data_IF_599297234594
#
_entry.id   IF_599297234594
#
_cell.length_a   1.000
_cell.length_b   1.000
_cell.length_c   1.000
_cell.angle_alpha   90.00
_cell.angle_beta   90.00
_cell.angle_gamma   90.00
#
_symmetry.space_group_name_H-M   'P 1'
#
loop_
_entity.id
_entity.type
_entity.pdbx_description
1 polymer ?
#
# COMPACT_ATOMS: atom_id res chain seq x y z
N UNK A 1 -52.29 -57.34 -30.26
CA UNK A 1 -50.76 -57.35 -29.60
C UNK A 1 -50.57 -56.24 -29.84
N UNK A 2 -51.25 -55.44 -28.66
CA UNK A 2 -50.41 -53.69 -27.55
C UNK A 2 -48.80 -54.41 -27.27
N UNK A 3 -48.17 -53.43 -26.47
CA UNK A 3 -48.03 -52.11 -27.06
C UNK A 3 -46.57 -51.79 -27.32
N UNK A 4 -45.68 -50.67 -27.14
CA UNK A 4 -45.25 -49.77 -26.52
C UNK A 4 -44.92 -48.56 -26.96
N UNK A 5 -44.95 -47.57 -26.31
CA UNK A 5 -45.14 -45.71 -26.18
C UNK A 5 -43.58 -45.68 -25.91
N UNK A 6 -42.88 -44.95 -26.43
CA UNK A 6 -41.34 -44.11 -25.96
C UNK A 6 -42.00 -42.49 -25.20
N UNK A 7 -41.91 -42.75 -23.99
CA UNK A 7 -41.64 -41.43 -23.02
C UNK A 7 -40.07 -41.72 -23.12
N UNK A 8 -40.14 -40.18 -23.55
CA UNK A 8 -38.40 -39.73 -23.04
C UNK A 8 -38.87 -38.85 -21.61
N UNK A 9 -37.93 -39.68 -20.62
CA UNK A 9 -37.83 -39.55 -19.60
C UNK A 9 -36.88 -38.20 -19.23
N UNK A 10 -37.10 -36.96 -18.80
CA UNK A 10 -36.74 -36.26 -17.35
C UNK A 10 -35.66 -36.21 -17.01
N UNK A 11 -35.31 -34.97 -16.79
CA UNK A 11 -33.52 -34.44 -16.42
C UNK A 11 -33.19 -35.24 -15.31
N UNK A 12 -31.62 -35.73 -15.34
CA UNK A 12 -30.64 -35.02 -13.64
C UNK A 12 -29.83 -34.75 -14.18
N UNK A 13 -29.79 -33.48 -13.21
CA UNK A 13 -28.46 -32.43 -13.38
C UNK A 13 -27.51 -33.66 -12.44
N UNK A 14 -26.30 -33.55 -12.92
CA UNK A 14 -25.01 -33.85 -12.50
C UNK A 14 -24.30 -32.44 -11.73
N UNK A 15 -24.85 -32.85 -10.13
CA UNK A 15 -24.12 -31.83 -9.39
C UNK A 15 -23.58 -33.09 -8.19
N UNK A 16 -22.54 -33.23 -7.58
CA UNK A 16 -21.37 -34.10 -6.90
C UNK A 16 -20.18 -34.93 -7.36
N UNK A 17 -19.47 -34.47 -7.99
CA UNK A 17 -18.36 -35.18 -7.53
C UNK A 17 -17.27 -33.77 -7.70
N UNK A 18 -17.38 -32.91 -6.38
CA UNK A 18 -16.12 -32.00 -6.13
C UNK A 18 -15.63 -32.11 -4.52
N UNK A 19 -14.61 -32.79 -4.40
CA UNK A 19 -13.29 -32.11 -3.31
C UNK A 19 -13.72 -32.84 -2.00
N UNK A 20 -13.66 -33.81 -1.59
CA UNK A 20 -13.05 -34.33 -0.51
C UNK A 20 -11.79 -33.84 0.10
N UNK A 21 -11.52 -33.02 0.56
CA UNK A 21 -10.36 -32.57 1.22
C UNK A 21 -10.19 -32.82 2.33
N UNK A 22 -9.10 -33.81 2.91
CA UNK A 22 -8.82 -34.46 4.54
C UNK A 22 -8.27 -33.38 5.22
N UNK A 23 -8.37 -33.45 6.52
CA UNK A 23 -8.55 -32.43 6.74
C UNK A 23 -7.00 -33.20 7.59
N UNK A 24 -5.67 -33.01 7.62
CA UNK A 24 -4.85 -33.15 8.63
C UNK A 24 -4.29 -32.03 9.48
N UNK A 25 -4.86 -32.41 11.04
CA UNK A 25 -4.47 -31.52 11.92
C UNK A 25 -2.34 -31.22 11.84
N UNK A 26 -2.15 -29.91 11.69
CA UNK A 26 -0.98 -29.53 12.05
C UNK A 26 -0.97 -29.02 13.46
N UNK A 27 -0.80 -29.72 14.66
CA UNK A 27 -0.56 -29.43 15.70
C UNK A 27 0.75 -28.53 15.67
N UNK A 28 0.90 -27.46 15.84
CA UNK A 28 2.66 -26.57 16.16
C UNK A 28 1.97 -25.61 16.87
N UNK A 29 2.77 -25.25 18.06
CA UNK A 29 2.90 -25.05 19.41
C UNK A 29 2.80 -23.50 18.99
N UNK A 30 2.12 -22.27 18.71
CA UNK A 30 1.92 -20.87 19.26
C UNK A 30 2.22 -20.02 21.04
N UNK A 31 2.97 -20.00 20.99
CA UNK A 31 3.20 -19.30 22.40
C UNK A 31 2.20 -18.39 22.62
N UNK A 32 1.33 -18.06 23.63
CA UNK A 32 0.63 -16.70 23.89
C UNK A 32 1.14 -15.87 24.49
N UNK A 33 1.31 -14.40 24.17
CA UNK A 33 2.28 -13.51 24.57
C UNK A 33 1.19 -12.36 24.87
N UNK A 34 0.53 -11.68 25.99
CA UNK A 34 -0.58 -11.16 26.35
C UNK A 34 -0.31 -9.44 25.83
N UNK A 35 -1.34 -9.60 24.71
CA UNK A 35 -1.91 -8.29 24.36
C UNK A 35 -3.22 -7.47 25.25
N UNK A 36 -1.90 -6.59 25.74
CA UNK A 36 -2.95 -5.67 27.04
C UNK A 36 -3.80 -4.88 26.35
N UNK A 37 -5.09 -4.47 25.88
CA UNK A 37 -5.92 -3.73 25.48
C UNK A 37 -5.73 -2.15 26.42
N UNK A 38 -5.58 -1.41 25.70
CA UNK A 38 -5.47 0.12 26.33
C UNK A 38 -6.52 0.64 25.66
N UNK A 39 -7.59 0.80 26.54
CA UNK A 39 -8.78 1.62 26.29
C UNK A 39 -8.82 3.03 26.37
N UNK A 40 -8.95 3.65 24.45
CA UNK A 40 -8.86 4.84 24.30
C UNK A 40 -9.89 5.50 25.08
N UNK A 41 -10.05 6.17 25.63
CA UNK A 41 -11.51 7.37 25.62
C UNK A 41 -10.98 8.52 25.32
N UNK A 42 -11.92 8.83 24.40
CA UNK A 42 -11.42 10.32 23.75
C UNK A 42 -12.10 11.29 24.02
N UNK A 43 -11.60 12.69 24.60
CA UNK A 43 -12.45 13.42 25.52
C UNK A 43 -12.93 14.72 25.06
N UNK A 44 -14.56 14.41 24.96
CA UNK A 44 -15.35 15.75 23.91
C UNK A 44 -14.95 16.96 24.88
N UNK A 45 -15.12 17.76 23.68
CA UNK A 45 -15.14 19.29 24.03
C UNK A 45 -16.82 19.59 24.32
N UNK A 46 -17.16 20.53 25.21
CA UNK A 46 -17.85 21.48 25.28
C UNK A 46 -17.93 22.63 26.49
N UNK A 47 -18.12 23.78 26.00
CA UNK A 47 -17.96 24.87 26.23
C UNK A 47 -18.76 25.75 27.67
N UNK A 48 -17.92 26.15 28.31
CA UNK A 48 -18.50 27.99 29.34
C UNK A 48 -17.41 29.12 29.83
N UNK A 49 -18.33 30.26 30.34
CA UNK A 49 -17.02 31.20 30.05
C UNK A 49 -16.61 31.59 31.49
N UNK A 50 -16.02 32.77 31.58
CA UNK A 50 -15.60 33.25 32.53
C UNK A 50 -14.39 33.99 33.66
N UNK A 51 -13.44 34.94 33.08
CA UNK A 51 -12.15 35.45 33.47
C UNK A 51 -11.37 35.01 34.56
N UNK A 52 -9.92 35.48 34.87
CA UNK A 52 -8.86 35.30 35.52
C UNK A 52 -8.82 36.07 36.50
N UNK A 53 -6.92 35.20 37.28
CA UNK A 53 -5.80 35.00 36.81
C UNK A 53 -5.36 34.34 37.77
N UNK A 54 -3.77 33.49 37.26
CA UNK A 54 -2.66 33.89 38.04
C UNK A 54 -1.59 32.63 37.57
N UNK A 55 -0.31 33.07 37.74
CA UNK A 55 1.41 32.63 37.21
C UNK A 55 1.43 31.64 38.52
N UNK A 56 1.71 31.02 38.21
CA UNK A 56 3.32 29.66 38.73
C UNK A 56 3.98 29.05 37.99
N UNK A 57 5.67 29.29 38.39
CA UNK A 57 6.45 28.76 37.40
C UNK A 57 6.77 27.14 38.35
N UNK A 58 7.87 26.68 37.74
CA UNK A 58 8.37 25.80 37.68
C UNK A 58 8.50 24.07 37.86
N UNK A 59 8.95 23.14 37.23
CA UNK A 59 10.32 22.71 37.32
C UNK A 59 10.76 22.08 36.07
N UNK A 60 11.66 22.02 35.59
CA UNK A 60 12.42 21.53 34.19
C UNK A 60 13.01 20.48 35.18
N UNK A 61 12.67 18.89 34.47
CA UNK A 61 13.79 17.90 34.69
C UNK A 61 14.09 17.36 32.88
N UNK A 62 15.06 18.07 33.16
CA UNK A 62 16.42 17.42 32.23
C UNK A 62 17.09 16.09 32.93
N UNK A 63 17.01 15.21 32.10
CA UNK A 63 17.48 14.18 31.73
C UNK A 63 17.81 14.07 30.91
N UNK A 64 18.79 13.99 30.63
CA UNK A 64 20.71 13.52 31.12
C UNK A 64 20.59 12.19 29.89
N UNK A 65 20.81 12.97 28.76
CA UNK A 65 21.87 11.95 27.66
C UNK A 65 23.01 11.78 28.51
N UNK A 66 23.10 10.72 28.80
CA UNK A 66 24.70 10.13 28.67
C UNK A 66 24.99 10.02 27.26
N UNK A 67 25.42 11.23 26.93
CA UNK A 67 26.50 11.15 25.14
C UNK A 67 27.84 10.29 26.35
N UNK A 68 28.07 8.92 25.68
CA UNK A 68 29.13 7.91 25.22
C UNK A 68 30.11 8.62 24.30
N UNK A 69 30.89 9.28 25.10
CA UNK A 69 32.11 9.93 24.17
C UNK A 69 32.81 8.50 23.46
N UNK A 70 31.98 7.93 22.27
CA UNK A 70 32.98 6.58 21.77
C UNK A 70 34.05 7.50 21.39
N UNK A 71 35.46 7.06 21.87
CA UNK A 71 36.84 7.77 21.28
C UNK A 71 36.85 7.60 19.83
N UNK A 72 37.68 8.82 19.35
CA UNK A 72 37.80 9.39 17.72
C UNK A 72 38.36 7.78 17.31
N UNK A 73 39.25 7.32 17.86
CA UNK A 73 39.65 5.65 17.01
C UNK A 73 38.22 4.93 17.10
N UNK A 74 37.76 4.42 17.86
CA UNK A 74 36.53 3.65 17.98
C UNK A 74 35.18 3.50 16.89
N UNK A 75 35.32 5.15 16.54
CA UNK A 75 34.22 5.57 15.74
C UNK A 75 35.14 5.16 14.47
N UNK A 76 36.56 5.29 14.43
CA UNK A 76 37.08 5.26 13.10
C UNK A 76 36.98 3.65 12.63
N UNK A 77 37.63 2.79 13.34
CA UNK A 77 37.28 1.65 13.41
C UNK A 77 36.00 0.62 13.01
N UNK A 78 34.85 1.05 13.41
CA UNK A 78 33.51 0.72 13.25
C UNK A 78 32.84 1.40 12.05
N UNK A 79 33.40 2.53 11.32
CA UNK A 79 33.23 2.77 10.30
C UNK A 79 33.94 2.08 9.22
N UNK A 80 34.98 1.94 9.52
CA UNK A 80 36.27 0.66 8.78
C UNK A 80 35.26 -0.74 8.35
N UNK A 81 34.59 -0.95 9.94
CA UNK A 81 33.83 -2.36 9.71
C UNK A 81 32.64 -2.35 8.81
N UNK A 82 31.78 -1.30 9.09
CA UNK A 82 30.59 -1.11 8.29
C UNK A 82 31.20 -1.38 6.89
N UNK A 83 32.16 -0.31 6.51
CA UNK A 83 32.61 -0.32 5.11
C UNK A 83 32.95 -1.89 4.42
N UNK A 84 33.78 -2.47 5.11
CA UNK A 84 34.47 -3.92 5.10
C UNK A 84 33.10 -4.69 4.92
N UNK A 85 32.07 -4.52 5.62
CA UNK A 85 30.24 -5.21 5.72
C UNK A 85 29.93 -4.97 4.69
N UNK A 86 30.07 -3.78 3.95
CA UNK A 86 29.31 -3.42 2.53
C UNK A 86 30.33 -4.37 1.67
N UNK A 87 31.66 -3.94 1.38
CA UNK A 87 32.49 -4.45 0.56
C UNK A 87 32.74 -6.49 0.40
N UNK A 88 32.28 -6.79 1.29
CA UNK A 88 32.54 -8.02 1.83
C UNK A 88 32.00 -9.06 0.26
N UNK A 89 32.89 -9.86 0.09
CA UNK A 89 32.08 -10.64 -1.20
C UNK A 89 31.41 -11.62 -1.00
N UNK A 90 30.57 -11.94 -1.76
CA UNK A 90 29.25 -12.72 -1.77
C UNK A 90 29.56 -14.63 -2.34
N UNK A 91 28.92 -15.84 -1.71
CA UNK A 91 29.80 -16.78 -2.03
C UNK A 91 29.18 -17.04 -3.64
N UNK A 92 30.33 -17.54 -4.39
CA UNK A 92 29.92 -17.44 -5.62
C UNK A 92 29.17 -19.05 -6.28
N UNK A 93 29.29 -19.19 -7.06
CA UNK A 93 28.90 -20.44 -8.10
C UNK A 93 29.92 -21.59 -7.62
N UNK A 94 31.68 -20.81 -7.38
CA UNK A 94 32.55 -22.15 -7.71
C UNK A 94 32.35 -23.06 -6.22
N UNK A 95 32.28 -22.32 -4.99
CA UNK A 95 31.75 -23.27 -3.79
C UNK A 95 30.94 -24.05 -3.36
N UNK A 96 30.37 -24.46 -4.80
CA UNK A 96 28.84 -25.49 -4.63
C UNK A 96 29.60 -26.68 -5.93
N UNK A 97 30.44 -26.57 -6.35
CA UNK A 97 30.78 -27.68 -7.59
C UNK A 97 31.14 -28.66 -7.39
N UNK A 98 31.46 -29.40 -5.64
CA UNK A 98 31.10 -30.29 -5.37
C UNK A 98 29.73 -31.18 -5.46
N UNK A 99 28.60 -30.04 -5.33
CA UNK A 99 26.57 -30.77 -5.44
C UNK A 99 26.76 -31.08 -6.55
N UNK A 100 26.29 -31.92 -6.73
CA UNK A 100 25.00 -32.33 -8.22
C UNK A 100 24.69 -30.70 -8.96
N UNK A 101 24.70 -30.95 -10.22
CA UNK A 101 24.11 -29.62 -10.86
C UNK A 101 22.79 -29.04 -10.48
N UNK A 102 21.61 -30.12 -10.45
CA UNK A 102 19.89 -29.89 -10.11
C UNK A 102 20.21 -29.25 -8.36
N UNK A 103 21.01 -29.51 -7.96
CA UNK A 103 21.12 -29.08 -6.11
C UNK A 103 22.00 -27.55 -5.95
N UNK A 104 22.92 -27.36 -6.95
CA UNK A 104 23.91 -26.05 -6.77
C UNK A 104 23.45 -24.82 -6.92
N UNK A 105 22.25 -24.61 -7.50
CA UNK A 105 21.09 -23.72 -7.71
C UNK A 105 20.26 -22.92 -6.55
N UNK A 106 20.06 -24.19 -5.54
CA UNK A 106 19.18 -23.73 -4.33
C UNK A 106 20.16 -23.81 -3.73
N UNK A 107 21.46 -24.63 -3.41
CA UNK A 107 22.60 -24.44 -2.16
C UNK A 107 22.97 -23.09 -2.61
N UNK A 108 23.29 -22.70 -3.46
CA UNK A 108 23.46 -21.02 -3.58
C UNK A 108 22.75 -19.90 -3.06
N UNK A 109 21.72 -19.68 -4.19
CA UNK A 109 19.75 -19.30 -3.01
C UNK A 109 20.25 -19.44 -1.55
N UNK A 110 20.31 -20.44 -0.88
CA UNK A 110 20.02 -20.47 0.40
C UNK A 110 21.10 -19.98 1.31
N UNK A 111 22.18 -20.13 0.52
CA UNK A 111 23.63 -19.32 1.23
C UNK A 111 23.97 -17.82 1.06
N UNK A 112 23.49 -17.50 0.02
CA UNK A 112 23.23 -16.06 -0.54
C UNK A 112 22.40 -15.45 0.47
N UNK A 113 21.03 -16.11 0.99
CA UNK A 113 19.90 -15.57 1.73
C UNK A 113 20.86 -15.68 3.34
N UNK A 114 21.30 -16.75 3.44
CA UNK A 114 21.97 -16.56 4.74
C UNK A 114 22.55 -15.25 4.76
N UNK A 115 23.54 -15.37 4.04
CA UNK A 115 25.00 -14.17 4.03
C UNK A 115 23.97 -13.09 4.00
N UNK A 116 22.93 -12.45 3.17
CA UNK A 116 22.54 -11.66 2.93
C UNK A 116 21.97 -11.11 4.60
N UNK A 117 21.19 -11.94 5.60
CA UNK A 117 20.75 -11.91 6.71
C UNK A 117 22.13 -11.57 7.73
N UNK A 118 23.22 -12.20 7.53
CA UNK A 118 24.31 -12.28 8.38
C UNK A 118 24.83 -10.71 8.48
N UNK A 119 25.02 -10.28 7.34
CA UNK A 119 25.55 -8.93 6.98
C UNK A 119 24.24 -7.68 7.41
N UNK A 120 23.14 -7.61 7.40
CA UNK A 120 22.18 -6.90 8.01
C UNK A 120 22.30 -6.74 9.07
N UNK A 121 22.50 -8.06 10.06
CA UNK A 121 22.53 -8.16 11.55
C UNK A 121 23.68 -7.41 11.89
N UNK A 122 25.41 -7.66 11.56
CA UNK A 122 26.47 -6.83 11.42
C UNK A 122 26.16 -5.68 11.41
N UNK A 123 25.60 -5.04 10.10
CA UNK A 123 25.52 -3.67 10.29
C UNK A 123 24.46 -3.04 10.58
N UNK A 124 23.47 -3.36 11.38
CA UNK A 124 22.45 -3.09 12.45
C UNK A 124 23.35 -2.80 13.82
N UNK A 125 23.84 -3.59 14.45
CA UNK A 125 25.13 -3.95 15.44
C UNK A 125 25.73 -2.75 15.46
N UNK A 126 26.68 -3.08 14.29
CA UNK A 126 27.20 -1.71 14.09
C UNK A 126 26.70 -0.38 14.32
N UNK A 127 25.47 -0.01 13.36
CA UNK A 127 24.87 1.38 13.27
C UNK A 127 23.92 1.47 14.77
N UNK A 128 23.51 0.43 15.63
CA UNK A 128 23.42 0.60 17.25
C UNK A 128 25.03 1.11 17.81
N UNK A 129 25.75 0.37 17.68
CA UNK A 129 27.18 1.10 18.62
C UNK A 129 27.24 2.51 17.95
N UNK A 130 27.24 2.94 16.86
CA UNK A 130 27.69 4.52 16.36
C UNK A 130 26.68 5.31 16.55
N UNK A 131 25.41 5.11 17.24
CA UNK A 131 24.22 5.87 17.18
C UNK A 131 24.19 6.91 16.51
N UNK A 132 24.67 8.33 16.68
CA UNK A 132 24.18 9.49 16.38
C UNK A 132 24.81 9.63 14.70
N UNK A 133 25.97 8.82 15.14
CA UNK A 133 27.19 9.01 13.87
C UNK A 133 27.23 8.24 12.58
N UNK A 134 25.99 7.47 12.67
CA UNK A 134 25.65 6.19 11.97
C UNK A 134 25.60 6.49 10.28
N UNK A 135 26.30 6.09 9.64
CA UNK A 135 25.82 5.95 8.17
C UNK A 135 24.09 5.68 7.75
N UNK A 136 23.70 6.87 7.24
CA UNK A 136 22.42 6.46 7.10
C UNK A 136 22.30 5.83 6.46
N UNK A 137 20.62 5.09 6.46
CA UNK A 137 20.29 4.08 5.10
C UNK A 137 20.28 4.52 3.55
N UNK A 138 20.64 3.78 2.98
CA UNK A 138 20.90 4.06 1.53
C UNK A 138 19.54 4.12 1.15
N UNK A 139 18.83 5.31 0.56
CA UNK A 139 17.48 5.37 -0.07
C UNK A 139 17.08 4.56 -1.48
N UNK A 140 16.21 4.03 -1.25
CA UNK A 140 16.29 3.00 -2.51
C UNK A 140 16.09 4.00 -3.65
N UNK A 141 16.98 4.12 -4.53
CA UNK A 141 16.60 3.90 -6.18
C UNK A 141 15.05 3.63 -6.79
N UNK A 142 14.11 4.46 -6.02
CA UNK A 142 12.77 4.76 -7.37
C UNK A 142 12.93 4.65 -8.25
N UNK A 143 11.90 4.13 -9.32
CA UNK A 143 11.54 4.85 -10.70
C UNK A 143 11.25 6.12 -10.66
N UNK A 144 10.18 6.61 -10.02
CA UNK A 144 10.36 8.14 -9.66
C UNK A 144 11.58 9.16 -9.06
N UNK A 145 12.42 8.49 -8.38
CA UNK A 145 13.17 9.18 -7.73
C UNK A 145 14.42 9.30 -9.17
N UNK A 146 14.59 8.42 -9.97
CA UNK A 146 15.52 8.50 -11.00
C UNK A 146 14.86 8.99 -12.82
N UNK A 147 13.81 9.50 -12.41
CA UNK A 147 13.02 9.97 -13.36
C UNK A 147 13.72 11.59 -13.80
N UNK A 148 13.80 11.79 -14.94
CA UNK A 148 14.90 13.01 -15.41
C UNK A 148 13.63 13.99 -15.30
N UNK A 149 14.37 15.20 -14.78
CA UNK A 149 13.91 16.30 -15.16
C UNK A 149 12.91 17.01 -16.08
N UNK A 150 11.32 17.12 -16.16
CA UNK A 150 11.07 17.57 -17.30
C UNK A 150 10.58 18.44 -17.34
N UNK A 151 10.94 19.44 -18.25
CA UNK A 151 11.22 20.94 -18.47
C UNK A 151 9.20 21.97 -18.34
N UNK A 152 8.70 20.70 -19.34
CA UNK A 152 7.29 21.13 -19.34
C UNK A 152 6.36 20.93 -17.61
N UNK A 153 7.03 20.23 -16.86
CA UNK A 153 6.22 20.46 -15.50
C UNK A 153 5.89 21.17 -14.80
N UNK A 154 4.92 21.58 -14.58
CA UNK A 154 4.40 22.74 -13.94
C UNK A 154 5.05 22.70 -12.51
N UNK A 155 4.99 23.79 -12.05
CA UNK A 155 5.77 24.04 -10.79
C UNK A 155 4.43 24.60 -9.73
N UNK A 156 4.63 24.01 -8.71
CA UNK A 156 3.14 23.95 -7.65
C UNK A 156 3.10 25.86 -6.97
N UNK A 157 4.26 26.32 -7.34
CA UNK A 157 4.21 27.97 -6.28
C UNK A 157 3.88 29.10 -8.24
N UNK A 158 4.07 28.59 -9.34
CA UNK A 158 4.36 29.44 -10.17
C UNK A 158 2.43 30.36 -10.53
N UNK A 159 2.78 31.78 -10.22
CA UNK A 159 1.93 32.94 -9.92
C UNK A 159 0.58 32.91 -11.39
N UNK A 160 1.99 32.58 -12.93
CA UNK A 160 1.32 32.47 -13.98
C UNK A 160 -0.08 31.69 -14.03
N UNK A 161 0.61 30.63 -14.13
CA UNK A 161 -0.72 29.66 -13.38
C UNK A 161 -1.86 29.65 -12.69
N UNK A 162 -1.63 29.77 -11.06
CA UNK A 162 -2.46 30.01 -10.36
C UNK A 162 -3.72 31.37 -10.99
N UNK A 163 -3.03 32.70 -11.39
CA UNK A 163 -4.03 33.64 -12.16
C UNK A 163 -4.31 32.93 -13.39
N UNK A 164 -3.75 32.12 -14.18
CA UNK A 164 -4.95 31.57 -15.31
C UNK A 164 -6.26 30.05 -14.80
N UNK A 165 -5.60 29.94 -13.75
CA UNK A 165 -6.53 28.86 -12.90
C UNK A 165 -7.89 29.61 -12.38
N UNK A 166 -7.76 30.78 -11.60
CA UNK A 166 -8.52 31.74 -11.02
C UNK A 166 -9.62 32.31 -12.32
N UNK A 167 -9.04 32.95 -13.78
CA UNK A 167 -9.89 33.00 -14.20
C UNK A 167 -10.34 32.47 -15.37
N UNK A 168 -10.21 31.17 -15.28
CA UNK A 168 -10.82 30.31 -16.11
C UNK A 168 -12.35 30.21 -15.52
N UNK A 169 -13.26 29.35 -17.23
CA UNK A 169 -14.55 29.48 -17.37
C UNK A 169 -14.93 28.57 -16.30
N UNK A 170 -14.07 27.22 -15.82
CA UNK A 170 -14.44 26.51 -14.76
C UNK A 170 -13.97 26.78 -13.46
N UNK A 171 -13.40 27.84 -13.23
CA UNK A 171 -13.03 28.23 -11.73
C UNK A 171 -13.47 28.00 -10.53
N UNK A 172 -14.77 28.71 -11.25
CA UNK A 172 -15.98 28.73 -10.24
C UNK A 172 -16.59 27.03 -9.44
N UNK A 173 -16.17 26.13 -10.41
CA UNK A 173 -16.46 24.94 -10.14
C UNK A 173 -14.93 24.05 -9.71
N UNK A 174 -14.06 24.92 -9.70
CA UNK A 174 -12.73 23.78 -9.09
C UNK A 174 -12.56 24.53 -7.77
N UNK A 175 -13.35 25.97 -6.99
CA UNK A 175 -13.26 26.48 -5.99
C UNK A 175 -14.50 26.17 -5.54
N UNK A 176 -15.21 25.16 -5.91
CA UNK A 176 -16.43 24.74 -5.44
C UNK A 176 -17.51 25.22 -4.92
N UNK A 177 -17.71 26.81 -5.49
CA UNK A 177 -18.19 27.82 -5.30
C UNK A 177 -19.72 27.35 -5.87
N UNK A 178 -19.61 26.71 -7.41
CA UNK A 178 -21.21 26.01 -7.62
C UNK A 178 -20.98 24.50 -7.64
N UNK A 179 -21.91 23.78 -7.16
CA UNK A 179 -22.12 22.02 -8.01
C UNK A 179 -22.50 21.60 -8.70
N UNK A 180 -21.54 21.04 -9.63
CA UNK A 180 -21.93 20.81 -11.11
C UNK A 180 -22.66 19.79 -11.13
N UNK A 181 -23.57 19.81 -11.66
CA UNK A 181 -24.42 18.95 -12.32
C UNK A 181 -24.36 18.05 -13.46
N UNK A 182 -23.93 16.67 -12.82
CA UNK A 182 -23.32 15.68 -14.00
C UNK A 182 -24.37 15.03 -14.11
N UNK A 183 -24.55 15.01 -15.77
CA UNK A 183 -25.32 13.88 -16.28
C UNK A 183 -24.16 12.35 -16.86
N UNK A 184 -24.98 11.16 -15.95
CA UNK A 184 -24.26 10.20 -16.54
C UNK A 184 -24.66 9.51 -17.81
N UNK A 185 -24.12 9.70 -19.11
CA UNK A 185 -24.50 8.41 -20.21
C UNK A 185 -24.02 7.52 -20.45
N UNK A 186 -24.87 6.46 -20.73
CA UNK A 186 -24.47 5.18 -21.06
C UNK A 186 -24.41 5.02 -22.71
N UNK A 187 -23.70 4.24 -23.25
CA UNK A 187 -24.03 3.52 -24.33
C UNK A 187 -24.90 2.67 -24.74
N UNK A 188 -25.70 2.87 -26.23
CA UNK A 188 -27.06 2.44 -26.36
C UNK A 188 -26.93 0.92 -25.75
N UNK A 189 -26.11 -0.11 -26.10
CA UNK A 189 -26.05 -1.55 -26.06
C UNK A 189 -25.24 -1.86 -24.97
N UNK A 190 -25.13 -0.75 -23.29
CA UNK A 190 -24.29 -0.89 -22.62
C UNK A 190 -25.98 -2.12 -21.34
N UNK A 191 -24.91 -3.19 -21.00
CA UNK A 191 -25.63 -3.66 -20.44
C UNK A 191 -26.07 -2.62 -18.81
N UNK A 192 -27.20 -2.67 -18.45
CA UNK A 192 -27.73 -1.34 -17.59
C UNK A 192 -27.08 -2.60 -15.97
N UNK A 193 -26.96 -3.41 -15.54
CA UNK A 193 -26.73 -4.05 -14.87
C UNK A 193 -25.43 -4.09 -14.24
N UNK A 194 -24.40 -4.24 -15.61
CA UNK A 194 -22.74 -4.20 -15.48
C UNK A 194 -22.70 -2.84 -15.03
N UNK A 195 -23.14 -1.79 -15.30
CA UNK A 195 -22.98 -0.17 -15.32
C UNK A 195 -23.52 0.19 -13.81
N UNK A 196 -24.78 0.10 -13.60
CA UNK A 196 -25.39 0.28 -11.88
C UNK A 196 -24.04 -0.75 -10.89
N UNK A 197 -24.01 -1.61 -11.43
CA UNK A 197 -23.02 -2.38 -10.45
C UNK A 197 -21.83 -1.64 -10.16
N UNK A 198 -20.90 -1.18 -11.20
CA UNK A 198 -20.04 -0.33 -11.90
C UNK A 198 -19.74 0.71 -10.85
N UNK A 199 -20.59 1.91 -11.07
CA UNK A 199 -21.11 2.87 -10.50
C UNK A 199 -21.46 2.84 -9.24
N UNK A 200 -22.30 1.95 -8.67
CA UNK A 200 -22.55 1.85 -7.08
C UNK A 200 -21.36 1.33 -5.87
N UNK A 201 -20.65 0.08 -6.98
CA UNK A 201 -19.37 -0.21 -6.14
C UNK A 201 -18.25 1.08 -6.13
N UNK A 202 -17.91 1.79 -7.00
CA UNK A 202 -17.35 2.67 -7.21
C UNK A 202 -17.31 4.15 -6.67
N UNK A 203 -18.97 4.04 -5.89
CA UNK A 203 -19.98 5.02 -4.86
C UNK A 203 -19.78 5.98 -6.01
N UNK A 204 -19.72 6.05 -7.43
CA UNK A 204 -19.38 7.37 -7.85
C UNK A 204 -21.05 8.15 -8.13
N UNK A 205 -22.06 7.71 -7.12
CA UNK A 205 -23.28 8.68 -6.97
C UNK A 205 -23.20 9.16 -5.89
N UNK A 206 -21.95 8.87 -4.77
CA UNK A 206 -21.83 9.30 -3.08
C UNK A 206 -20.68 10.15 -3.64
N UNK A 207 -20.10 10.71 -4.75
CA UNK A 207 -18.92 11.28 -4.58
C UNK A 207 -19.51 12.73 -5.56
N UNK A 208 -20.07 12.55 -5.69
CA UNK A 208 -21.03 14.19 -6.91
C UNK A 208 -22.73 14.15 -6.02
N UNK A 209 -22.99 15.17 -5.52
CA UNK A 209 -23.73 15.63 -4.81
C UNK A 209 -25.25 15.17 -5.81
N UNK A 210 -24.92 16.01 -7.25
CA UNK A 210 -25.70 16.24 -8.09
C UNK A 210 -25.50 14.84 -9.21
N UNK A 211 -25.84 13.89 -9.44
CA UNK A 211 -25.63 13.14 -10.35
C UNK A 211 -27.40 12.73 -10.96
N UNK A 212 -27.40 12.71 -12.29
CA UNK A 212 -28.47 12.47 -13.09
C UNK A 212 -28.07 11.22 -14.11
N UNK A 213 -28.84 10.00 -14.32
CA UNK A 213 -28.80 9.06 -15.42
C UNK A 213 -29.33 9.01 -16.53
N UNK A 214 -29.35 8.93 -17.64
CA UNK A 214 -29.81 9.10 -18.73
C UNK A 214 -29.73 7.63 -19.48
N UNK A 215 -30.79 6.52 -19.24
CA UNK A 215 -30.45 5.14 -20.49
C UNK A 215 -30.79 5.75 -21.79
N UNK A 216 -29.82 5.73 -21.99
CA UNK A 216 -29.88 5.66 -24.11
C UNK A 216 -30.92 4.60 -24.82
N UNK A 217 -32.26 4.93 -24.77
CA UNK A 217 -32.61 4.31 -25.71
C UNK A 217 -32.75 3.88 -26.77
N UNK A 218 -32.30 2.99 -27.48
CA UNK A 218 -32.36 2.49 -28.98
C UNK A 218 -33.66 2.13 -29.58
N UNK A 219 -34.37 3.81 -30.56
CA UNK A 219 -35.15 3.71 -31.33
C UNK A 219 -35.25 2.63 -32.33
N UNK A 220 -35.64 1.39 -32.59
CA UNK A 220 -35.68 0.53 -33.64
C UNK A 220 -36.73 1.46 -34.75
N UNK A 221 -36.15 2.06 -35.44
CA UNK A 221 -36.94 2.66 -36.72
C UNK A 221 -37.42 1.84 -37.28
N UNK A 222 -38.81 1.23 -37.09
CA UNK A 222 -39.50 -0.06 -37.89
C UNK A 222 -39.28 0.87 -39.31
N UNK A 223 -38.49 0.35 -40.47
CA UNK A 223 -38.61 0.74 -41.80
C UNK A 223 -40.04 -0.01 -41.97
N UNK A 224 -41.07 0.98 -42.45
CA UNK A 224 -42.17 0.48 -43.33
C UNK A 224 -42.01 0.23 -44.33
N UNK A 225 -42.37 -1.37 -45.16
CA UNK A 225 -42.37 -1.52 -46.00
C UNK A 225 -44.00 -1.57 -46.54
#
# INVERSE_FOLDING_TARGET
MAPKTKKSKKSKNNEESMLDFVEEEVTGDIEEEDFQEAEGSDPESESDEDEPPKKKKKVVKKEVKQEIELTDEKLKELLEKYEASKAAATKTKDDFKHLPKNQRGKALKKALRKDKRARQAEREQIREELGGDAPQKEVPKTIESTREYDATMVDEHDEEVEHDEANDEFSTYFNRETSPKVMITMTPKAKIVSIYGFLEHRKIFKLFSSVFMEPQKIRRMLRLL
#
